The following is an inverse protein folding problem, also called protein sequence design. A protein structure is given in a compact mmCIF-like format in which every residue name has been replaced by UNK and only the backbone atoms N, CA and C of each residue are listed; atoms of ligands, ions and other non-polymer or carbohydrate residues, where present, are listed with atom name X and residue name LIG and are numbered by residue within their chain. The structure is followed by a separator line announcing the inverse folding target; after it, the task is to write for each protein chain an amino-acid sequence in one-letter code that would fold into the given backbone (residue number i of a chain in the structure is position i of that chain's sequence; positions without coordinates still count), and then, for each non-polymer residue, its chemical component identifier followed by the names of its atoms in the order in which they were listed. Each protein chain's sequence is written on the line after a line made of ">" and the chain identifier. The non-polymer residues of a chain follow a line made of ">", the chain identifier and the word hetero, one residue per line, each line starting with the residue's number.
data_IF_553757229712
#
_entry.id   IF_553757229712
#
_cell.length_a   1.000
_cell.length_b   1.000
_cell.length_c   1.000
_cell.angle_alpha   90.00
_cell.angle_beta   90.00
_cell.angle_gamma   90.00
#
_symmetry.space_group_name_H-M   'P 1'
#
loop_
_entity.id
_entity.type
_entity.pdbx_description
1 polymer ?
#
# COMPACT_ATOMS: atom_id res chain seq x y z
N UNK A 1 -12.15 -22.58 8.73
CA UNK A 1 -12.45 -21.70 9.79
C UNK A 1 -14.11 -20.79 9.56
N UNK A 2 -14.66 -20.81 11.02
CA UNK A 2 -15.93 -20.17 11.13
C UNK A 2 -15.46 -18.94 12.23
N UNK A 3 -16.54 -17.83 11.59
CA UNK A 3 -16.24 -16.99 13.32
C UNK A 3 -16.60 -17.69 14.64
N UNK A 4 -16.31 -17.34 15.61
CA UNK A 4 -17.20 -18.25 16.97
C UNK A 4 -18.22 -17.60 16.95
N UNK A 5 -19.10 -18.47 18.22
CA UNK A 5 -20.39 -17.95 18.24
C UNK A 5 -20.85 -16.32 18.59
N UNK A 6 -21.93 -15.89 17.96
CA UNK A 6 -22.37 -14.67 18.00
C UNK A 6 -21.30 -14.13 17.39
N UNK A 7 -20.52 -13.92 16.43
CA UNK A 7 -19.17 -13.08 15.87
C UNK A 7 -20.14 -13.18 13.86
N UNK A 8 -19.53 -12.31 13.38
CA UNK A 8 -19.87 -12.31 12.02
C UNK A 8 -18.17 -11.88 11.13
N UNK A 9 -17.90 -12.92 10.25
CA UNK A 9 -16.84 -12.29 9.59
C UNK A 9 -17.16 -11.22 9.08
N UNK A 10 -16.25 -10.39 8.96
CA UNK A 10 -16.58 -8.92 7.65
C UNK A 10 -16.07 -9.23 6.68
N UNK A 11 -16.83 -9.82 5.44
CA UNK A 11 -16.44 -10.61 4.31
C UNK A 11 -17.24 -10.42 2.84
N UNK A 12 -17.84 -8.58 3.11
CA UNK A 12 -18.65 -8.24 2.09
C UNK A 12 -20.23 -8.50 2.15
N UNK A 13 -20.35 -9.48 3.23
CA UNK A 13 -22.14 -9.94 2.88
C UNK A 13 -22.91 -8.84 3.60
N UNK A 14 -24.00 -9.09 2.76
CA UNK A 14 -25.18 -8.10 3.56
C UNK A 14 -26.03 -8.85 4.30
N UNK A 15 -26.12 -8.06 5.94
CA UNK A 15 -27.12 -8.40 6.76
C UNK A 15 -27.57 -7.97 7.02
N UNK A 16 -28.86 -8.57 7.44
CA UNK A 16 -30.56 -8.22 8.10
C UNK A 16 -30.94 -7.01 9.49
N UNK A 17 -31.55 -6.44 9.55
CA UNK A 17 -31.64 -6.11 11.44
C UNK A 17 -32.34 -7.13 11.41
N UNK A 18 -33.23 -7.73 11.47
CA UNK A 18 -34.25 -8.58 11.92
C UNK A 18 -33.06 -9.86 12.61
N UNK A 19 -32.06 -10.17 11.93
CA UNK A 19 -31.09 -11.44 12.33
C UNK A 19 -30.65 -10.65 13.32
N UNK A 20 -29.84 -9.50 12.95
CA UNK A 20 -28.74 -9.36 13.90
C UNK A 20 -29.07 -7.31 14.75
N UNK A 21 -30.64 -7.08 15.80
CA UNK A 21 -31.03 -6.12 15.76
C UNK A 21 -30.10 -5.35 16.70
N UNK A 22 -29.45 -6.16 17.90
CA UNK A 22 -28.67 -5.51 18.35
C UNK A 22 -26.91 -4.80 18.08
N UNK A 23 -26.66 -5.38 16.85
CA UNK A 23 -25.66 -5.04 15.87
C UNK A 23 -26.24 -3.52 15.57
N UNK A 24 -27.16 -3.83 14.65
CA UNK A 24 -27.95 -2.55 13.76
C UNK A 24 -27.97 -1.10 14.91
N UNK A 25 -28.03 -1.64 16.30
CA UNK A 25 -28.57 -0.45 17.40
C UNK A 25 -27.14 0.11 17.54
N UNK A 26 -26.23 -0.88 18.12
CA UNK A 26 -24.97 -0.73 18.79
C UNK A 26 -24.32 0.59 17.41
N UNK A 27 -24.67 0.24 16.08
CA UNK A 27 -23.74 1.03 14.91
C UNK A 27 -24.82 1.64 14.63
N UNK A 28 -26.24 2.16 15.30
CA UNK A 28 -26.94 3.19 14.70
C UNK A 28 -27.85 3.31 13.23
N UNK A 29 -27.19 1.80 12.65
CA UNK A 29 -27.83 1.51 10.85
C UNK A 29 -29.59 1.53 11.50
N UNK A 30 -30.10 2.57 10.63
CA UNK A 30 -31.72 3.00 10.52
C UNK A 30 -32.21 1.68 9.18
N UNK A 31 -31.44 1.52 8.62
CA UNK A 31 -31.90 0.64 7.45
C UNK A 31 -32.50 -0.76 7.73
N UNK A 32 -33.22 -1.44 6.58
CA UNK A 32 -33.67 -2.99 7.14
C UNK A 32 -32.09 -3.88 6.87
N UNK A 33 -31.01 -3.29 5.90
CA UNK A 33 -30.04 -4.06 5.67
C UNK A 33 -28.70 -3.47 5.93
N UNK A 34 -27.81 -4.00 6.00
CA UNK A 34 -26.45 -3.72 5.90
C UNK A 34 -25.46 -3.91 5.47
N UNK A 35 -24.78 -3.58 4.42
CA UNK A 35 -23.78 -4.79 3.50
C UNK A 35 -22.10 -3.78 4.04
N UNK A 36 -21.84 -5.03 4.67
CA UNK A 36 -19.78 -4.84 5.75
C UNK A 36 -19.02 -4.85 4.48
N UNK A 37 -18.13 -4.31 4.68
CA UNK A 37 -16.90 -4.31 3.85
C UNK A 37 -16.43 -5.75 3.84
N UNK A 38 -15.82 -6.08 2.76
CA UNK A 38 -14.57 -7.16 2.46
C UNK A 38 -13.18 -6.72 3.22
N UNK A 39 -12.96 -7.08 4.46
CA UNK A 39 -11.30 -7.06 4.97
C UNK A 39 -10.91 -8.08 4.94
N UNK A 40 -10.89 -9.12 4.16
CA UNK A 40 -10.10 -10.76 3.77
C UNK A 40 -8.80 -10.11 2.97
N UNK A 41 -8.01 -10.39 3.68
CA UNK A 41 -6.77 -9.89 2.88
C UNK A 41 -6.12 -8.39 2.79
N UNK A 42 -6.30 -7.76 3.61
CA UNK A 42 -6.51 -6.33 3.46
C UNK A 42 -5.86 -5.90 4.77
N UNK A 43 -4.98 -4.75 4.50
CA UNK A 43 -4.32 -4.59 6.15
C UNK A 43 -4.79 -3.49 7.03
N UNK A 44 -5.22 -3.07 8.17
CA UNK A 44 -5.51 -2.29 8.72
C UNK A 44 -4.94 -1.10 9.05
N UNK A 45 -4.89 0.17 8.34
CA UNK A 45 -4.27 1.46 8.32
C UNK A 45 -5.33 2.67 9.15
N UNK A 46 -4.51 2.64 10.35
CA UNK A 46 -5.00 4.28 11.28
C UNK A 46 -5.79 4.92 10.62
N UNK A 47 -6.91 5.43 10.89
CA UNK A 47 -7.48 6.49 10.64
C UNK A 47 -6.94 7.60 11.14
N UNK A 48 -6.35 8.79 10.30
CA UNK A 48 -5.33 10.07 10.51
C UNK A 48 -5.95 10.79 11.40
N UNK A 49 -7.06 11.03 11.60
CA UNK A 49 -8.26 11.60 12.35
C UNK A 49 -8.02 13.18 12.81
N UNK A 50 -7.03 13.73 12.03
CA UNK A 50 -6.06 14.97 12.49
C UNK A 50 -4.45 15.23 12.64
N UNK A 51 -3.86 13.95 12.40
CA UNK A 51 -2.59 14.00 12.79
C UNK A 51 -2.14 14.42 12.08
N UNK A 52 -2.05 14.62 10.52
CA UNK A 52 -1.52 14.91 8.90
C UNK A 52 -0.71 13.93 8.64
N UNK A 53 -1.23 12.90 8.60
CA UNK A 53 0.26 11.97 8.00
C UNK A 53 -0.36 11.50 6.67
N UNK A 54 -1.96 10.89 7.01
CA UNK A 54 -2.94 10.16 6.02
C UNK A 54 -4.14 11.29 6.07
N UNK A 55 -3.74 12.19 6.15
CA UNK A 55 -5.30 13.49 6.18
C UNK A 55 -6.40 13.09 5.11
N UNK A 56 -5.60 12.92 3.93
CA UNK A 56 -7.21 11.99 2.79
C UNK A 56 -8.01 10.85 2.76
N UNK A 57 -7.89 10.39 3.96
CA UNK A 57 -8.44 9.53 4.15
C UNK A 57 -9.99 9.41 4.54
N UNK A 58 -11.26 9.02 4.25
CA UNK A 58 -12.15 8.85 5.34
C UNK A 58 -12.04 7.03 5.89
N UNK A 59 -12.75 7.08 7.09
CA UNK A 59 -12.96 5.83 7.74
C UNK A 59 -13.59 4.84 6.30
N UNK A 60 -13.40 3.29 6.71
CA UNK A 60 -13.47 2.48 5.07
C UNK A 60 -13.17 2.64 3.80
N UNK A 61 -12.34 3.65 3.67
CA UNK A 61 -11.89 3.81 2.44
C UNK A 61 -10.92 2.88 1.74
N UNK A 62 -10.56 2.34 1.10
CA UNK A 62 -9.59 1.13 0.53
C UNK A 62 -8.54 2.07 -0.21
N UNK A 63 -7.10 1.56 -0.30
CA UNK A 63 -5.69 2.43 -0.94
C UNK A 63 -5.27 1.07 -1.35
N UNK A 64 -4.95 1.35 -2.73
CA UNK A 64 -4.21 0.28 -3.29
C UNK A 64 -2.93 0.18 -2.98
N UNK A 65 -1.48 -1.32 -2.50
CA UNK A 65 -0.93 -0.89 -2.69
C UNK A 65 0.30 -0.28 -3.49
N UNK A 66 1.46 0.20 -2.66
CA UNK A 66 2.82 0.75 -3.56
C UNK A 66 4.16 0.66 -2.64
N UNK A 67 4.66 1.03 -3.58
CA UNK A 67 6.07 1.40 -3.37
C UNK A 67 6.65 2.94 -3.56
N UNK A 68 7.61 2.95 -2.27
CA UNK A 68 8.02 4.56 -2.22
C UNK A 68 9.06 4.41 -3.68
N UNK A 69 9.17 5.54 -4.11
CA UNK A 69 9.56 5.90 -5.55
C UNK A 69 11.32 5.43 -5.19
N UNK A 70 11.93 5.01 -5.97
CA UNK A 70 12.96 4.70 -6.09
C UNK A 70 13.72 4.61 -7.41
N UNK A 71 15.01 4.57 -7.57
CA UNK A 71 15.63 4.03 -8.54
C UNK A 71 17.10 3.40 -8.41
N UNK A 72 17.81 2.94 -9.59
CA UNK A 72 18.88 2.32 -9.10
C UNK A 72 20.13 2.68 -10.08
N UNK A 73 20.91 2.59 -9.41
CA UNK A 73 22.58 2.87 -10.26
C UNK A 73 23.41 1.60 -10.55
N UNK A 74 23.47 1.66 -11.90
CA UNK A 74 24.45 1.09 -12.67
C UNK A 74 25.63 1.16 -13.31
N UNK A 75 26.74 0.34 -13.54
CA UNK A 75 27.66 0.26 -15.04
C UNK A 75 26.99 -0.05 -15.93
N UNK A 76 27.12 1.16 -16.78
CA UNK A 76 26.20 0.60 -18.44
C UNK A 76 28.37 0.72 -19.23
N UNK A 77 28.44 0.04 -19.75
CA UNK A 77 29.45 -0.43 -20.95
C UNK A 77 29.94 0.14 -22.10
N UNK A 78 30.47 0.51 -22.40
CA UNK A 78 30.74 1.46 -24.03
C UNK A 78 30.24 2.63 -23.72
N UNK A 79 30.01 3.38 -22.32
CA UNK A 79 29.03 4.66 -22.28
C UNK A 79 29.67 5.58 -21.53
N UNK A 80 29.75 7.07 -21.74
CA UNK A 80 30.29 8.26 -21.45
C UNK A 80 29.21 8.65 -20.93
N UNK A 81 27.91 8.45 -21.19
CA UNK A 81 26.87 9.60 -20.63
C UNK A 81 26.64 10.01 -19.01
N UNK A 82 26.83 8.74 -18.39
CA UNK A 82 26.47 8.55 -16.92
C UNK A 82 27.60 9.68 -16.18
N UNK A 83 27.63 9.54 -15.31
CA UNK A 83 28.71 10.10 -13.87
C UNK A 83 29.48 9.15 -13.47
N UNK A 84 30.57 9.42 -12.73
CA UNK A 84 31.64 8.32 -12.73
C UNK A 84 32.32 7.78 -13.84
N UNK A 85 32.46 8.50 -14.92
CA UNK A 85 32.99 7.83 -16.70
C UNK A 85 34.43 7.05 -16.08
N UNK A 86 34.74 6.38 -16.55
CA UNK A 86 36.27 5.56 -16.44
C UNK A 86 36.49 4.79 -17.72
N UNK A 87 37.57 4.97 -17.90
CA UNK A 87 38.22 4.36 -18.78
C UNK A 87 38.76 2.80 -18.49
N UNK A 88 38.28 1.91 -18.51
CA UNK A 88 38.28 0.30 -17.98
C UNK A 88 39.33 -0.08 -18.98
N UNK A 89 40.22 0.35 -19.73
CA UNK A 89 41.80 -0.46 -20.45
C UNK A 89 41.23 -0.23 -22.00
N UNK A 90 42.23 -0.84 -22.62
CA UNK A 90 42.29 -0.85 -24.26
C UNK A 90 41.89 -2.14 -24.61
N UNK A 91 41.12 -2.71 -24.42
CA UNK A 91 40.72 -3.99 -25.36
C UNK A 91 39.52 -3.93 -26.59
N UNK A 92 39.35 -3.42 -27.32
CA UNK A 92 39.05 -3.68 -28.86
C UNK A 92 40.40 -4.03 -29.85
N UNK A 93 40.05 -5.01 -30.26
CA UNK A 93 41.20 -5.71 -31.19
C UNK A 93 41.33 -4.25 -32.49
N UNK A 94 40.65 -3.02 -32.59
CA UNK A 94 41.06 -2.08 -33.18
C UNK A 94 41.62 -0.84 -32.18
N UNK A 95 41.64 -0.97 -31.07
CA UNK A 95 42.76 -0.15 -30.25
C UNK A 95 41.76 1.42 -29.66
N UNK A 96 40.74 0.96 -29.64
CA UNK A 96 39.78 1.47 -28.89
C UNK A 96 39.89 1.63 -27.63
N UNK A 97 39.22 2.12 -26.41
CA UNK A 97 39.56 2.31 -25.07
C UNK A 97 37.96 2.06 -24.78
N UNK A 98 37.80 1.01 -23.79
CA UNK A 98 36.86 0.54 -23.33
C UNK A 98 36.60 1.92 -22.32
N UNK A 99 35.36 2.83 -22.19
CA UNK A 99 34.41 3.41 -21.20
C UNK A 99 33.41 2.49 -20.87
N UNK A 100 33.02 3.21 -19.06
CA UNK A 100 32.02 2.69 -18.88
C UNK A 100 31.55 4.08 -18.11
N UNK A 101 30.27 4.16 -17.68
CA UNK A 101 29.81 5.35 -16.95
C UNK A 101 28.51 4.41 -15.76
N UNK A 102 28.09 5.36 -14.61
CA UNK A 102 27.11 5.09 -14.36
C UNK A 102 26.45 5.34 -14.35
N UNK A 103 25.13 4.93 -14.90
CA UNK A 103 23.78 5.31 -15.64
C UNK A 103 22.36 4.81 -14.39
N UNK A 104 21.71 5.88 -14.39
CA UNK A 104 20.51 6.01 -13.27
C UNK A 104 19.40 5.02 -14.00
N UNK A 105 18.06 4.67 -13.23
CA UNK A 105 17.29 4.22 -13.80
C UNK A 105 16.34 5.55 -13.96
N UNK A 106 14.93 5.37 -14.41
CA UNK A 106 14.36 6.17 -14.00
C UNK A 106 13.67 5.94 -12.72
N UNK A 107 13.61 7.20 -11.93
CA UNK A 107 12.47 6.92 -10.33
C UNK A 107 11.29 6.53 -10.58
N UNK A 108 10.60 5.49 -10.07
CA UNK A 108 9.37 4.69 -10.20
C UNK A 108 8.92 4.48 -8.97
N UNK A 109 7.63 4.78 -8.42
CA UNK A 109 6.80 4.26 -6.78
C UNK A 109 6.08 5.49 -7.00
N UNK A 110 5.42 5.54 -5.70
CA UNK A 110 4.89 6.39 -5.08
C UNK A 110 5.47 7.44 -3.98
N UNK A 111 4.35 7.90 -2.91
CA UNK A 111 5.78 8.32 -1.95
C UNK A 111 5.51 7.67 -0.65
N UNK A 112 5.21 6.38 -0.70
CA UNK A 112 5.25 5.55 0.61
C UNK A 112 4.94 4.03 -0.17
N UNK A 113 5.87 3.11 0.54
CA UNK A 113 5.87 1.45 0.37
C UNK A 113 4.42 1.47 1.54
N UNK A 114 3.83 0.62 0.80
CA UNK A 114 2.32 0.53 1.95
C UNK A 114 1.36 -1.07 1.13
N UNK A 115 1.10 -1.62 1.63
CA UNK A 115 0.50 -2.80 1.15
C UNK A 115 -0.89 -2.26 0.91
N UNK A 116 -1.84 -3.15 0.22
CA UNK A 116 -3.40 -3.08 0.05
C UNK A 116 -3.84 -2.60 1.87
N UNK A 117 -4.60 -1.62 2.00
CA UNK A 117 -5.49 -1.25 2.77
C UNK A 117 -6.81 -0.82 2.67
N UNK A 118 -6.98 -0.87 4.41
CA UNK A 118 -8.15 0.43 4.54
C UNK A 118 -7.93 0.69 5.56
N UNK A 119 -8.49 2.31 5.60
CA UNK A 119 -8.44 3.02 6.82
C UNK A 119 -9.49 2.53 7.94
N UNK A 120 -9.24 2.12 9.03
CA UNK A 120 -10.17 2.01 10.30
C UNK A 120 -9.56 2.62 11.90
N UNK A 121 -10.29 3.24 12.23
CA UNK A 121 -10.33 3.88 13.56
C UNK A 121 -9.67 2.82 14.69
N UNK A 122 -8.64 2.71 15.28
CA UNK A 122 -8.26 1.65 16.49
C UNK A 122 -8.53 2.31 18.05
N UNK A 123 -9.55 2.01 18.48
CA UNK A 123 -9.90 2.31 20.15
C UNK A 123 -9.79 0.93 21.07
N UNK A 124 -10.12 1.38 21.82
CA UNK A 124 -9.88 0.51 23.12
C UNK A 124 -11.06 1.09 24.41
N UNK A 125 -11.29 0.14 24.65
CA UNK A 125 -12.59 0.21 25.64
C UNK A 125 -12.13 0.50 26.81
N UNK A 126 -12.71 1.28 27.15
CA UNK A 126 -12.54 1.91 28.23
C UNK A 126 -13.27 1.66 29.74
N UNK A 127 -14.36 0.93 29.85
CA UNK A 127 -15.48 0.32 30.58
C UNK A 127 -16.96 -0.97 29.82
#
# INVERSE_FOLDING_TARGET
>A
ESPPLNHVEIAGQTLNKADFPKLFAKYGISAATWTLPDTRAEFPRGWDNGRGIDASRTIGSMQEDSIKAHDHTYWSWNDNTGSDSESIGNYDPNGGGRERSKVKTSSVGSTETRPRNFATMFIMRVS
#
